data_IF_873804050750
#
_entry.id   IF_873804050750
#
_cell.length_a   1.000
_cell.length_b   1.000
_cell.length_c   1.000
_cell.angle_alpha   90.00
_cell.angle_beta   90.00
_cell.angle_gamma   90.00
#
_symmetry.space_group_name_H-M   'P 1'
#
loop_
_entity.id
_entity.type
_entity.pdbx_description
1 polymer ?
#
# COMPACT_ATOMS: atom_id res chain seq x y z
N UNK A 1 7.38 -21.44 15.62
CA UNK A 1 9.07 -21.79 14.81
C UNK A 1 9.07 -20.18 14.06
N UNK A 2 10.39 -20.13 14.89
CA UNK A 2 11.39 -18.81 14.52
C UNK A 2 11.44 -18.65 13.06
N UNK A 3 10.90 -18.12 12.20
CA UNK A 3 11.02 -18.14 10.57
C UNK A 3 12.78 -17.28 10.16
N UNK A 4 13.04 -18.20 9.23
CA UNK A 4 14.16 -17.86 9.01
C UNK A 4 14.31 -16.75 8.08
N UNK A 5 15.42 -15.44 7.73
CA UNK A 5 15.67 -14.81 7.36
C UNK A 5 15.05 -14.89 5.89
N UNK A 6 15.51 -15.87 5.17
CA UNK A 6 15.52 -16.14 3.77
C UNK A 6 13.71 -16.24 4.02
N UNK A 7 13.31 -17.33 4.80
CA UNK A 7 11.95 -17.13 4.26
C UNK A 7 11.10 -15.83 4.43
N UNK A 8 11.09 -15.03 5.76
CA UNK A 8 10.63 -13.88 5.79
C UNK A 8 10.76 -12.93 4.59
N UNK A 9 12.02 -12.48 4.25
CA UNK A 9 12.35 -11.84 3.07
C UNK A 9 11.90 -12.18 1.77
N UNK A 10 11.86 -13.64 1.65
CA UNK A 10 11.13 -13.88 0.27
C UNK A 10 9.56 -14.03 0.43
N UNK A 11 8.60 -14.09 1.62
CA UNK A 11 7.41 -13.65 1.61
C UNK A 11 7.19 -11.81 2.09
N UNK A 12 7.78 -11.12 2.50
CA UNK A 12 7.51 -9.83 2.52
C UNK A 12 7.85 -9.65 0.40
N UNK A 13 8.86 -9.47 0.10
CA UNK A 13 9.25 -9.27 -1.21
C UNK A 13 8.49 -9.96 -2.44
N UNK A 14 7.94 -11.11 -2.21
CA UNK A 14 6.64 -11.61 -3.01
C UNK A 14 5.44 -11.00 -2.61
N UNK A 15 4.77 -10.65 -1.17
CA UNK A 15 3.70 -9.81 -1.29
C UNK A 15 3.78 -8.98 -1.74
N UNK A 16 4.59 -7.95 -0.98
CA UNK A 16 4.79 -6.42 -1.52
C UNK A 16 5.29 -6.12 -2.91
N UNK A 17 6.10 -6.45 -3.76
CA UNK A 17 6.28 -6.19 -5.10
C UNK A 17 4.94 -6.83 -6.09
N UNK A 18 4.29 -7.78 -5.30
CA UNK A 18 2.67 -7.78 -6.13
C UNK A 18 1.89 -6.58 -6.11
N UNK A 19 1.64 -6.70 -4.56
CA UNK A 19 1.12 -5.05 -4.08
C UNK A 19 1.37 -3.95 -5.39
N UNK A 20 2.60 -3.60 -5.16
CA UNK A 20 3.24 -2.29 -6.13
C UNK A 20 2.91 -2.95 -7.53
N UNK A 21 3.07 -3.86 -8.36
CA UNK A 21 2.80 -3.77 -9.62
C UNK A 21 1.37 -3.61 -9.46
N UNK A 22 0.78 -4.01 -8.97
CA UNK A 22 -0.74 -4.09 -8.98
C UNK A 22 -0.92 -2.99 -9.00
N UNK A 23 -0.94 -1.82 -8.10
CA UNK A 23 -1.10 -0.11 -7.75
C UNK A 23 -0.53 0.50 -8.78
N UNK A 24 0.74 0.25 -9.50
CA UNK A 24 1.09 0.63 -10.72
C UNK A 24 -0.16 -0.02 -11.91
N UNK A 25 -0.04 -0.95 -11.61
CA UNK A 25 -1.52 -0.98 -13.14
C UNK A 25 -2.52 -0.45 -12.88
N UNK A 26 -3.36 -0.67 -11.81
CA UNK A 26 -4.42 0.13 -10.92
C UNK A 26 -4.25 1.64 -11.99
N UNK A 27 -3.01 2.31 -11.26
CA UNK A 27 -2.95 3.68 -12.02
C UNK A 27 -2.54 3.69 -13.48
N UNK A 28 -2.01 2.82 -13.88
CA UNK A 28 -2.12 2.96 -15.26
C UNK A 28 -3.32 3.20 -15.88
N UNK A 29 -4.22 1.93 -15.47
CA UNK A 29 -5.42 1.86 -16.40
C UNK A 29 -6.81 3.44 -15.55
N UNK A 30 -6.67 3.86 -14.32
CA UNK A 30 -7.33 5.19 -13.40
C UNK A 30 -6.86 6.73 -14.37
N UNK A 31 -5.58 6.38 -15.17
CA UNK A 31 -5.51 7.46 -15.61
C UNK A 31 -5.74 7.90 -16.85
N UNK A 32 -6.34 8.99 -17.69
CA UNK A 32 -7.03 9.85 -18.40
C UNK A 32 -5.60 9.37 -19.56
N UNK A 33 -6.27 9.55 -21.02
CA UNK A 33 -5.34 9.28 -22.02
C UNK A 33 -4.59 10.19 -21.98
N UNK A 34 -4.78 11.52 -21.81
CA UNK A 34 -3.93 13.08 -21.75
C UNK A 34 -2.60 12.78 -21.42
N UNK A 35 -2.96 12.27 -20.07
CA UNK A 35 -1.99 11.83 -18.92
C UNK A 35 -1.03 11.17 -19.23
N UNK A 36 -0.07 11.77 -20.48
CA UNK A 36 0.91 10.31 -21.04
C UNK A 36 2.15 10.37 -20.16
N UNK A 37 2.73 11.53 -19.39
CA UNK A 37 3.80 11.70 -18.68
C UNK A 37 3.78 10.72 -17.40
N UNK A 38 2.36 10.24 -16.53
CA UNK A 38 2.18 9.90 -15.44
C UNK A 38 1.56 8.07 -16.38
N UNK A 39 0.80 8.15 -17.29
CA UNK A 39 1.07 6.41 -18.37
C UNK A 39 2.25 6.26 -18.26
N UNK A 40 3.42 6.64 -18.92
CA UNK A 40 5.13 6.13 -18.81
C UNK A 40 5.49 6.08 -17.49
N UNK A 41 5.09 6.45 -16.29
CA UNK A 41 5.80 6.26 -15.16
C UNK A 41 5.22 5.24 -14.86
N UNK A 42 3.90 5.01 -14.89
CA UNK A 42 3.15 3.47 -14.17
C UNK A 42 3.37 2.19 -15.09
N UNK A 43 3.66 2.66 -16.29
CA UNK A 43 4.20 1.35 -17.56
C UNK A 43 6.09 1.05 -16.99
N UNK A 44 6.07 2.71 -16.36
CA UNK A 44 7.78 1.82 -15.92
C UNK A 44 7.33 0.78 -14.75
N UNK A 45 6.92 1.39 -13.51
CA UNK A 45 6.65 0.75 -12.92
C UNK A 45 6.20 -0.85 -12.86
N UNK A 46 5.02 -1.12 -13.47
CA UNK A 46 4.49 -1.98 -14.11
C UNK A 46 5.64 -2.88 -14.49
N UNK A 47 6.50 -2.36 -15.42
CA UNK A 47 7.71 -3.88 -16.20
C UNK A 47 8.57 -3.59 -14.84
N UNK A 48 9.11 -2.47 -13.75
CA UNK A 48 10.38 -3.22 -12.98
C UNK A 48 9.68 -3.95 -12.17
N UNK A 49 8.56 -4.13 -11.27
CA UNK A 49 8.43 -4.53 -10.35
C UNK A 49 7.81 -6.07 -10.93
N UNK A 50 7.14 -5.92 -12.30
CA UNK A 50 7.36 -7.90 -13.01
C UNK A 50 8.44 -8.45 -13.21
N UNK A 51 9.55 -7.57 -13.46
CA UNK A 51 11.05 -7.90 -13.31
C UNK A 51 11.48 -8.45 -12.30
N UNK A 52 11.41 -7.78 -10.86
CA UNK A 52 11.36 -8.21 -9.89
C UNK A 52 11.21 -9.23 -9.20
N UNK A 53 9.64 -9.62 -9.13
CA UNK A 53 8.71 -10.77 -9.38
C UNK A 53 9.45 -12.17 -10.12
N UNK A 54 9.74 -11.89 -11.46
CA UNK A 54 10.36 -13.00 -11.95
C UNK A 54 12.22 -13.50 -11.29
N UNK A 55 13.00 -12.34 -10.88
CA UNK A 55 14.35 -12.65 -10.89
C UNK A 55 14.55 -13.40 -9.03
N UNK A 56 13.46 -12.69 -7.70
CA UNK A 56 13.24 -12.46 -6.21
C UNK A 56 14.00 -14.12 -6.18
N UNK A 57 13.97 -15.39 -6.72
CA UNK A 57 14.19 -16.67 -6.55
C UNK A 57 15.63 -16.97 -6.75
N UNK A 58 16.25 -15.97 -7.45
CA UNK A 58 18.03 -15.89 -8.37
C UNK A 58 18.57 -15.11 -8.02
N UNK A 59 18.09 -13.79 -6.83
CA UNK A 59 19.16 -13.11 -6.57
C UNK A 59 19.66 -13.22 -5.03
N UNK A 60 20.75 -12.45 -4.64
CA UNK A 60 20.71 -12.13 -3.51
C UNK A 60 20.10 -11.46 -2.53
N UNK A 61 19.34 -11.46 -1.78
CA UNK A 61 18.26 -11.18 -1.00
C UNK A 61 17.98 -9.82 -0.32
N UNK A 62 19.52 -9.55 0.21
CA UNK A 62 20.03 -8.63 0.70
C UNK A 62 20.13 -7.31 -0.15
N UNK A 63 21.27 -7.87 -1.54
CA UNK A 63 21.51 -6.29 -2.24
C UNK A 63 20.16 -6.25 -3.27
N UNK A 64 19.16 -7.29 -3.46
CA UNK A 64 18.07 -6.93 -3.77
C UNK A 64 17.17 -6.07 -3.13
N UNK A 65 17.12 -6.11 -1.77
CA UNK A 65 16.11 -5.21 -0.56
C UNK A 65 16.87 -3.96 -0.96
N UNK A 66 18.03 -3.28 -1.48
CA UNK A 66 18.22 -2.02 -1.34
C UNK A 66 17.78 -1.78 -3.14
N UNK A 67 17.92 -2.44 -3.73
CA UNK A 67 17.39 -2.10 -5.12
C UNK A 67 15.79 -2.23 -5.07
N UNK A 68 14.63 -2.81 -4.11
CA UNK A 68 13.67 -2.99 -3.66
C UNK A 68 13.50 -1.73 -3.23
N UNK A 69 14.12 -1.20 -2.23
CA UNK A 69 13.74 0.12 -1.53
C UNK A 69 13.86 1.41 -1.90
N UNK A 70 15.00 1.45 -3.39
CA UNK A 70 14.99 2.89 -4.01
C UNK A 70 13.46 2.82 -4.97
N UNK A 71 13.19 1.79 -5.61
CA UNK A 71 12.16 1.31 -6.22
C UNK A 71 10.66 1.67 -5.53
N UNK A 72 10.50 1.10 -4.08
CA UNK A 72 9.49 1.35 -3.59
C UNK A 72 9.47 3.01 -2.99
N UNK A 73 10.33 4.11 -2.79
CA UNK A 73 10.83 5.29 -2.74
C UNK A 73 10.36 5.89 -4.29
N UNK A 74 11.01 5.77 -5.42
CA UNK A 74 10.25 5.88 -6.61
C UNK A 74 9.02 6.06 -6.76
N UNK A 75 8.05 5.16 -6.21
CA UNK A 75 6.99 4.82 -6.74
C UNK A 75 6.39 5.72 -5.67
N UNK A 76 6.89 5.27 -4.30
CA UNK A 76 6.45 6.58 -3.15
C UNK A 76 6.08 7.97 -4.08
N UNK A 77 6.96 8.25 -4.40
CA UNK A 77 7.22 10.22 -4.58
C UNK A 77 6.61 10.24 -5.90
N UNK A 78 6.39 9.13 -6.60
CA UNK A 78 4.97 9.30 -7.60
C UNK A 78 3.34 9.60 -7.20
N UNK A 79 3.25 8.48 -6.53
CA UNK A 79 1.91 8.21 -5.67
C UNK A 79 1.36 10.00 -5.03
N UNK A 80 2.55 10.27 -4.42
CA UNK A 80 2.50 11.58 -3.69
C UNK A 80 2.20 12.91 -5.11
N UNK A 81 3.05 12.47 -5.99
CA UNK A 81 2.93 13.54 -7.16
C UNK A 81 1.51 13.80 -8.03
N UNK A 82 0.86 12.44 -7.62
CA UNK A 82 -0.09 12.58 -8.35
C UNK A 82 -1.55 12.69 -7.34
N UNK A 83 -1.55 12.65 -6.13
CA UNK A 83 -2.20 13.44 -4.98
C UNK A 83 -1.60 15.08 -4.50
N UNK A 84 -0.74 15.39 -5.25
CA UNK A 84 -0.29 16.70 -5.20
C UNK A 84 -1.09 17.51 -6.66
N UNK A 85 -0.96 16.67 -7.55
CA UNK A 85 -1.91 17.22 -8.55
C UNK A 85 -3.17 17.32 -8.67
N UNK A 86 -4.01 16.46 -7.89
CA UNK A 86 -4.91 16.07 -7.48
C UNK A 86 -5.46 17.24 -6.60
N UNK A 87 -4.76 17.50 -5.72
CA UNK A 87 -4.92 18.71 -4.88
C UNK A 87 -5.06 20.13 -5.52
N UNK A 88 -4.23 20.18 -6.06
CA UNK A 88 -4.17 21.46 -7.26
C UNK A 88 -4.94 21.64 -8.65
N UNK A 89 -6.02 20.61 -8.79
CA UNK A 89 -6.65 20.56 -10.13
C UNK A 89 -5.95 19.80 -11.12
N UNK A 90 -4.99 19.36 -11.18
CA UNK A 90 -3.77 19.89 -12.04
C UNK A 90 -3.73 17.82 -12.91
N UNK A 91 -4.43 17.12 -12.89
CA UNK A 91 -4.46 15.47 -13.83
C UNK A 91 -6.30 15.04 -13.82
N UNK A 92 -6.32 14.55 -14.16
CA UNK A 92 -7.85 13.72 -14.80
C UNK A 92 -7.20 12.26 -14.28
N UNK A 93 -7.39 11.52 -13.22
CA UNK A 93 -7.24 10.40 -12.61
C UNK A 93 -8.67 9.77 -11.96
N UNK A 94 -9.42 8.49 -12.33
CA UNK A 94 -10.40 7.68 -11.72
C UNK A 94 -10.18 7.57 -10.56
N UNK A 95 -9.32 7.90 -9.79
CA UNK A 95 -9.28 7.16 -8.18
C UNK A 95 -9.13 8.66 -7.28
N UNK A 96 -9.32 8.54 -6.00
CA UNK A 96 -9.71 9.69 -5.18
C UNK A 96 -8.53 9.90 -4.62
N UNK A 97 -8.07 11.15 -4.12
CA UNK A 97 -6.65 11.04 -2.92
C UNK A 97 -6.93 10.67 -1.89
N UNK A 98 -7.81 9.75 -1.40
CA UNK A 98 -7.49 9.43 -0.51
C UNK A 98 -7.11 7.70 -0.87
N UNK A 99 -7.58 7.09 -1.96
CA UNK A 99 -7.93 5.69 -1.83
C UNK A 99 -5.94 5.92 -2.55
N UNK A 100 -5.01 7.11 -3.24
CA UNK A 100 -3.57 6.89 -3.59
C UNK A 100 -3.54 6.70 -2.63
N UNK A 101 -3.60 7.57 -1.60
CA UNK A 101 -3.27 8.11 0.30
C UNK A 101 -3.00 6.42 0.64
N UNK A 102 -3.81 5.96 1.11
CA UNK A 102 -3.64 4.09 1.65
C UNK A 102 -2.43 3.76 0.62
N UNK A 103 -2.68 3.40 -0.76
CA UNK A 103 -1.57 3.07 -1.23
C UNK A 103 -0.03 3.87 -1.14
N UNK A 104 0.46 5.35 -0.79
CA UNK A 104 1.36 5.53 -0.22
C UNK A 104 1.36 4.98 0.96
N UNK A 105 0.55 4.74 2.21
CA UNK A 105 0.61 4.19 3.26
C UNK A 105 1.28 2.60 3.32
N UNK A 106 0.84 2.20 2.35
CA UNK A 106 1.07 0.35 1.99
C UNK A 106 2.66 0.43 1.44
N UNK A 107 3.24 1.12 0.77
CA UNK A 107 4.57 1.30 0.22
C UNK A 107 5.40 2.01 1.42
N UNK A 108 4.81 2.42 2.12
CA UNK A 108 5.71 3.20 3.88
C UNK A 108 6.09 2.17 4.69
N UNK A 109 4.79 1.24 4.73
CA UNK A 109 5.19 -0.50 5.48
C UNK A 109 6.29 -1.28 4.78
N UNK A 110 6.28 -1.75 3.17
CA UNK A 110 7.27 -2.15 2.70
C UNK A 110 8.79 -1.42 3.67
N UNK A 111 8.82 -0.49 2.62
CA UNK A 111 10.04 0.61 3.17
C UNK A 111 10.53 0.69 4.84
N UNK A 112 9.75 -0.06 5.32
CA UNK A 112 9.98 -0.28 6.61
C UNK A 112 10.41 -1.25 7.07
N UNK A 113 9.51 -2.34 6.31
CA UNK A 113 10.48 -3.77 6.12
C UNK A 113 11.50 -4.06 5.62
N UNK A 114 11.67 -3.54 4.59
CA UNK A 114 13.07 -3.35 4.07
C UNK A 114 14.43 -2.57 4.93
N UNK A 115 13.81 -1.81 5.78
CA UNK A 115 14.69 -1.91 6.79
C UNK A 115 15.78 -2.77 7.75
N UNK A 116 14.86 -3.88 8.05
CA UNK A 116 15.48 -4.85 8.70
C UNK A 116 16.02 -6.01 7.54
N UNK A 117 15.51 -6.46 6.30
CA UNK A 117 16.08 -7.19 4.91
C UNK A 117 17.03 -6.82 4.70
N UNK A 118 17.66 -5.21 4.30
CA UNK A 118 18.56 -4.60 3.81
C UNK A 118 19.89 -4.63 5.07
N UNK A 119 19.92 -5.32 6.40
CA UNK A 119 20.98 -5.66 7.17
C UNK A 119 20.67 -7.20 7.21
N UNK A 120 19.97 -7.87 6.49
CA UNK A 120 19.88 -9.41 6.81
C UNK A 120 19.19 -9.89 7.93
N UNK A 121 18.53 -8.71 8.89
CA UNK A 121 17.85 -9.03 9.83
C UNK A 121 15.93 -9.51 9.43
N UNK A 122 15.59 -10.81 10.53
CA UNK A 122 13.96 -11.01 10.11
C UNK A 122 13.42 -9.35 10.77
N UNK A 123 12.64 -9.20 9.75
CA UNK A 123 11.39 -7.96 10.26
C UNK A 123 10.80 -8.11 11.67
N UNK A 124 10.62 -7.79 12.52
CA UNK A 124 9.82 -7.54 13.94
C UNK A 124 8.41 -8.00 13.78
N UNK A 125 8.15 -9.01 14.61
CA UNK A 125 6.27 -8.47 14.64
C UNK A 125 6.22 -7.61 15.42
N UNK A 126 5.53 -6.33 14.61
CA UNK A 126 5.21 -5.13 15.54
C UNK A 126 4.01 -4.74 16.71
N UNK A 127 4.23 -4.30 17.25
CA UNK A 127 2.91 -4.14 18.24
C UNK A 127 1.79 -4.51 17.62
N UNK A 128 0.32 -5.15 17.80
CA UNK A 128 -0.57 -5.42 17.13
C UNK A 128 -1.78 -3.95 16.83
N UNK A 129 -1.32 -2.78 17.61
CA UNK A 129 -2.32 -1.56 17.04
C UNK A 129 -1.27 -0.66 16.10
N UNK A 130 0.45 -1.24 15.80
CA UNK A 130 0.78 -0.57 14.85
C UNK A 130 -0.42 -0.66 13.46
N UNK A 131 -0.33 -2.34 13.39
CA UNK A 131 -0.82 -2.55 12.06
C UNK A 131 -2.53 -2.25 12.24
N UNK A 132 -3.24 -2.58 13.29
CA UNK A 132 -4.54 -1.62 13.26
C UNK A 132 -4.64 -0.05 12.91
N UNK A 133 -3.98 0.67 13.23
CA UNK A 133 -3.74 2.23 12.76
C UNK A 133 -3.43 2.02 11.43
N UNK A 134 -2.70 1.51 10.64
CA UNK A 134 -2.61 1.04 9.16
C UNK A 134 -3.33 0.59 8.37
N UNK A 135 -4.20 -0.84 8.67
CA UNK A 135 -5.03 -1.30 8.07
C UNK A 135 -6.48 -1.41 7.77
N UNK A 136 -6.96 -0.86 9.07
CA UNK A 136 -8.35 -0.16 9.55
C UNK A 136 -8.82 1.19 8.50
N UNK A 137 -8.16 1.56 7.97
CA UNK A 137 -8.21 2.84 7.43
C UNK A 137 -8.16 2.52 5.65
N UNK A 138 -7.24 1.87 5.71
CA UNK A 138 -7.01 1.27 4.46
C UNK A 138 -8.31 0.16 4.14
N UNK A 139 -8.76 -0.81 5.02
CA UNK A 139 -9.99 -1.60 5.10
C UNK A 139 -11.63 -0.99 4.51
N UNK A 140 -11.33 -0.16 5.39
CA UNK A 140 -12.54 0.89 5.33
C UNK A 140 -12.59 1.61 3.87
N UNK A 141 -11.37 2.37 3.05
CA UNK A 141 -11.04 2.69 1.90
C UNK A 141 -11.52 1.66 0.64
N UNK A 142 -10.99 0.50 1.10
CA UNK A 142 -11.27 -0.63 0.15
C UNK A 142 -12.92 -1.16 0.02
N UNK A 143 -13.51 -0.96 1.45
CA UNK A 143 -15.05 -1.11 1.36
C UNK A 143 -15.51 0.25 0.79
N UNK A 144 -15.53 1.34 0.85
CA UNK A 144 -15.54 2.45 0.44
C UNK A 144 -15.46 2.50 -1.49
N UNK A 145 -14.17 2.19 -2.04
CA UNK A 145 -13.93 1.90 -3.38
C UNK A 145 -15.04 1.05 -3.77
N UNK A 146 -15.52 -0.17 -3.07
CA UNK A 146 -16.23 -0.72 -3.82
C UNK A 146 -17.58 -0.07 -3.85
N UNK A 147 -18.26 0.48 -2.59
CA UNK A 147 -19.65 1.18 -2.65
C UNK A 147 -19.64 2.10 -3.67
N UNK A 148 -18.48 2.97 -4.06
CA UNK A 148 -18.42 4.07 -5.32
C UNK A 148 -18.49 3.55 -6.25
N UNK A 149 -18.14 2.19 -6.85
CA UNK A 149 -17.69 2.07 -8.02
C UNK A 149 -19.04 0.87 -8.83
N UNK A 150 -19.84 0.83 -7.82
CA UNK A 150 -20.94 -0.53 -7.64
C UNK A 150 -21.66 0.35 -8.84
N UNK A 151 -22.59 0.19 -9.54
CA UNK A 151 -23.69 0.59 -10.65
C UNK A 151 -24.74 1.11 -9.67
N UNK A 152 -25.67 2.08 -10.24
CA UNK A 152 -26.62 2.47 -9.10
C UNK A 152 -27.73 1.91 -8.71
N UNK A 153 -27.64 0.60 -9.92
CA UNK A 153 -28.84 -0.45 -9.75
C UNK A 153 -28.26 -1.41 -8.47
N UNK A 154 -27.02 -1.49 -7.66
CA UNK A 154 -26.82 -2.66 -6.76
C UNK A 154 -26.72 -2.04 -5.68
N UNK A 155 -28.14 -1.59 -5.25
CA UNK A 155 -28.47 -1.59 -4.19
C UNK A 155 -28.11 -2.33 -2.44
N UNK A 156 -28.28 -3.84 -2.95
CA UNK A 156 -27.75 -4.45 -1.84
C UNK A 156 -26.82 -4.67 -1.37
N UNK A 157 -25.48 -4.74 -2.58
CA UNK A 157 -24.15 -4.74 -3.05
C UNK A 157 -23.40 -3.29 -2.01
N UNK A 158 -23.97 -1.91 -2.18
CA UNK A 158 -23.66 -1.19 -1.74
C UNK A 158 -24.15 -0.45 -0.36
N UNK A 159 -25.27 -0.83 -0.01
CA UNK A 159 -25.59 -1.50 1.37
C UNK A 159 -24.34 -2.12 2.09
N UNK A 160 -23.92 -2.80 1.99
CA UNK A 160 -23.27 -3.86 2.30
C UNK A 160 -21.63 -3.61 2.11
N UNK A 161 -21.27 -2.87 1.57
CA UNK A 161 -20.24 -2.19 1.65
C UNK A 161 -19.94 -1.02 2.37
N UNK A 162 -21.27 -0.23 2.17
CA UNK A 162 -21.26 0.91 2.73
C UNK A 162 -21.22 0.71 4.93
N UNK A 163 -22.19 -0.50 4.86
CA UNK A 163 -22.05 -1.17 6.31
C UNK A 163 -20.35 -1.41 6.96
N UNK A 164 -19.60 -2.25 5.71
CA UNK A 164 -18.30 -2.65 6.22
C UNK A 164 -17.50 -1.24 6.18
N UNK A 165 -17.47 -0.64 5.57
CA UNK A 165 -16.92 1.22 5.82
C UNK A 165 -16.81 1.30 7.06
N UNK A 166 -18.17 1.14 7.62
CA UNK A 166 -18.55 2.14 8.84
C UNK A 166 -18.11 1.15 9.87
N UNK A 167 -18.12 -0.54 9.72
CA UNK A 167 -17.42 -0.66 10.99
C UNK A 167 -15.62 -0.36 10.97
N UNK A 168 -15.44 -0.57 9.85
CA UNK A 168 -13.52 -0.45 10.35
C UNK A 168 -13.09 1.08 10.34
N UNK A 169 -14.26 2.22 10.19
CA UNK A 169 -14.26 3.30 10.62
C UNK A 169 -13.45 3.50 12.45
N UNK A 170 -15.06 2.63 13.00
CA UNK A 170 -15.50 2.66 14.03
C UNK A 170 -14.08 1.71 15.15
N UNK A 171 -14.07 0.96 14.15
CA UNK A 171 -12.34 0.24 15.01
C UNK A 171 -11.55 1.02 14.87
N UNK A 172 -11.18 1.88 13.99
CA UNK A 172 -10.03 2.37 13.67
C UNK A 172 -9.63 3.65 15.09
N UNK A 173 -11.17 4.14 15.17
CA UNK A 173 -11.46 5.36 16.16
C UNK A 173 -11.24 4.23 17.58
N UNK A 174 -11.66 3.33 17.63
CA UNK A 174 -11.17 2.12 19.03
C UNK A 174 -9.90 2.27 19.13
N UNK A 175 -8.68 1.71 17.97
CA UNK A 175 -7.66 1.34 17.99
C UNK A 175 -6.53 3.20 18.33
N UNK A 176 -7.03 3.85 18.25
CA UNK A 176 -6.60 5.26 18.10
C UNK A 176 -6.66 5.64 19.31
N UNK A 177 -7.74 5.05 20.10
CA UNK A 177 -7.95 5.30 21.64
C UNK A 177 -7.29 4.77 22.67
N UNK A 178 -7.26 3.21 22.19
CA UNK A 178 -6.12 2.27 22.94
C UNK A 178 -4.67 2.33 22.66
N UNK A 179 -4.72 3.50 21.90
CA UNK A 179 -3.17 2.94 21.67
C UNK A 179 -2.55 4.55 22.60
N UNK A 180 -3.72 5.23 23.11
CA UNK A 180 -3.41 6.13 24.54
C UNK A 180 -3.49 5.70 25.48
N UNK A 181 -4.22 4.61 25.60
CA UNK A 181 -3.70 3.94 26.64
C UNK A 181 -2.61 3.22 26.97
N UNK A 182 -1.74 2.47 26.11
CA UNK A 182 -0.35 2.65 26.31
C UNK A 182 0.64 2.94 26.89
N UNK A 183 0.14 4.38 27.32
CA UNK A 183 1.20 5.62 28.03
C UNK A 183 1.30 5.07 29.47
N UNK A 184 0.17 4.57 30.19
CA UNK A 184 0.42 3.86 31.47
C UNK A 184 1.32 3.05 31.25
N UNK A 185 1.82 2.37 30.46
CA UNK A 185 3.06 1.70 30.78
C UNK A 185 4.48 2.16 30.58
N UNK A 186 4.66 3.49 30.94
CA UNK A 186 5.94 4.54 30.77
C UNK A 186 6.03 4.98 32.22
N UNK A 187 5.61 4.22 33.01
CA UNK A 187 5.63 4.59 34.35
C UNK A 187 6.03 3.55 35.87
#
# INVERSE_FOLDING_TARGET
MNQTYEESALFEHKFWLRVLEDHAQFLLDALAPKETEDIQRAKYFVGKFNKYLSLINTVSLIEFAKDAKQSAEEIRKFKLSIIQKQLEGKIVIHFTPTFINHMVNEVEEYITVLEYLIKGEVPPVFHELHYHLVWLTDAAGHAGSISGELDLVEKRLKEKSEMYAKHFEQFYLKAVEMTGYLRKMFH
#
